data_IF_317157388100
#
_entry.id   IF_317157388100
#
_cell.length_a   1.000
_cell.length_b   1.000
_cell.length_c   1.000
_cell.angle_alpha   90.00
_cell.angle_beta   90.00
_cell.angle_gamma   90.00
#
_symmetry.space_group_name_H-M   'P 1'
#
loop_
_entity.id
_entity.type
_entity.pdbx_description
1 polymer ?
#
# COMPACT_ATOMS: atom_id res chain seq x y z
N UNK A 1 10.07 -33.35 35.69
CA UNK A 1 8.68 -33.31 34.42
C UNK A 1 8.07 -32.00 34.59
N UNK A 2 8.65 -30.83 33.83
CA UNK A 2 7.30 -29.68 33.35
C UNK A 2 8.48 -28.79 31.99
N UNK A 3 7.62 -29.41 30.95
CA UNK A 3 8.73 -28.51 29.90
C UNK A 3 8.15 -27.17 29.29
N UNK A 4 8.42 -26.49 29.26
CA UNK A 4 8.23 -24.87 28.30
C UNK A 4 9.25 -24.48 27.29
N UNK A 5 9.28 -24.27 25.85
CA UNK A 5 9.85 -23.94 24.93
C UNK A 5 10.31 -22.42 25.26
N UNK A 6 11.72 -21.66 25.22
CA UNK A 6 11.17 -20.52 25.28
C UNK A 6 12.80 -20.29 23.95
N UNK A 7 12.04 -19.92 22.85
CA UNK A 7 13.24 -18.68 21.96
C UNK A 7 12.17 -17.79 21.80
N UNK A 8 13.70 -16.71 22.80
CA UNK A 8 13.52 -15.32 22.57
C UNK A 8 13.97 -15.02 21.24
N UNK A 9 13.43 -14.31 20.10
CA UNK A 9 13.58 -13.99 19.04
C UNK A 9 14.20 -12.59 19.05
N UNK A 10 14.96 -12.05 17.94
CA UNK A 10 16.28 -11.42 17.60
C UNK A 10 15.13 -9.73 18.03
N UNK A 11 15.76 -9.14 18.94
CA UNK A 11 15.72 -7.43 18.79
C UNK A 11 15.60 -6.91 17.20
N UNK A 12 14.59 -6.39 17.01
CA UNK A 12 14.82 -5.27 15.41
C UNK A 12 13.63 -4.24 16.23
N UNK A 13 14.09 -2.85 16.50
CA UNK A 13 13.60 -1.65 16.66
C UNK A 13 13.24 -1.25 15.09
N UNK A 14 11.71 -1.62 15.41
CA UNK A 14 10.84 -0.46 14.29
C UNK A 14 10.16 0.47 15.04
N UNK A 15 10.58 1.47 14.85
CA UNK A 15 10.47 2.85 14.95
C UNK A 15 8.76 3.11 14.22
N UNK A 16 7.84 2.40 14.91
CA UNK A 16 6.89 2.87 14.91
C UNK A 16 6.43 4.43 15.12
N UNK A 17 6.61 5.35 13.98
CA UNK A 17 6.46 6.54 14.32
C UNK A 17 4.32 6.58 14.21
N UNK A 18 4.30 6.35 15.23
CA UNK A 18 2.44 6.83 15.61
C UNK A 18 2.61 8.24 15.98
N UNK A 19 1.30 8.89 14.76
CA UNK A 19 1.76 10.24 15.10
C UNK A 19 -0.06 10.49 15.61
N UNK A 20 -0.27 11.49 16.51
CA UNK A 20 -1.61 10.86 17.01
C UNK A 20 -2.01 12.62 15.94
N UNK A 21 -3.38 11.70 15.85
CA UNK A 21 -4.25 12.88 15.11
C UNK A 21 -5.03 14.03 15.75
N UNK A 22 -4.85 15.26 15.90
CA UNK A 22 -5.96 16.55 16.19
C UNK A 22 -7.24 16.22 15.68
N UNK A 23 -8.30 16.32 17.16
CA UNK A 23 -9.66 16.54 16.80
C UNK A 23 -10.13 17.20 15.74
N UNK A 24 -10.31 16.84 14.84
CA UNK A 24 -11.25 17.32 13.44
C UNK A 24 -12.48 17.53 14.16
N UNK A 25 -13.42 18.83 14.30
CA UNK A 25 -14.18 19.50 14.77
C UNK A 25 -15.05 19.81 12.95
N UNK A 26 -16.43 19.59 12.96
CA UNK A 26 -17.36 19.56 11.49
C UNK A 26 -16.61 20.51 11.41
N UNK A 27 -16.84 20.49 9.67
CA UNK A 27 -16.51 21.67 8.86
C UNK A 27 -16.07 21.96 7.71
N UNK A 28 -14.74 21.32 7.51
CA UNK A 28 -13.69 21.72 6.85
C UNK A 28 -13.61 20.43 5.61
N UNK A 29 -14.69 20.26 4.62
CA UNK A 29 -14.53 19.02 3.77
C UNK A 29 -13.58 19.20 2.16
N UNK A 30 -13.43 20.41 2.22
CA UNK A 30 -12.90 20.66 1.00
C UNK A 30 -11.50 21.46 1.46
N UNK A 31 -10.64 21.29 0.73
CA UNK A 31 -8.67 21.59 0.83
C UNK A 31 -7.97 21.16 2.26
N UNK A 32 -7.57 20.38 2.50
CA UNK A 32 -6.34 19.73 3.27
C UNK A 32 -6.60 18.61 4.12
N UNK A 33 -6.56 17.57 3.26
CA UNK A 33 -5.98 16.37 3.74
C UNK A 33 -6.01 14.85 2.57
N UNK A 34 -4.76 14.35 2.09
CA UNK A 34 -4.73 13.77 1.74
C UNK A 34 -3.69 13.14 2.24
N UNK A 35 -3.53 12.45 3.40
CA UNK A 35 -2.35 11.46 3.89
C UNK A 35 -1.94 10.19 2.97
N UNK A 36 -1.35 10.25 2.17
CA UNK A 36 -0.14 9.65 1.29
C UNK A 36 0.63 8.53 2.00
N UNK A 37 0.53 7.63 2.61
CA UNK A 37 1.37 6.85 3.67
C UNK A 37 2.82 6.34 2.90
N UNK A 38 2.83 5.96 1.57
CA UNK A 38 4.01 5.66 0.86
C UNK A 38 4.33 7.25 0.26
N UNK A 39 5.43 7.47 0.13
CA UNK A 39 6.52 8.09 -0.69
C UNK A 39 7.83 7.76 -1.06
N UNK A 40 6.95 6.35 -1.97
CA UNK A 40 8.53 5.86 -2.42
C UNK A 40 9.33 6.95 -3.53
N UNK A 41 10.34 6.94 -2.90
CA UNK A 41 11.89 6.82 -4.15
C UNK A 41 11.86 5.68 -4.95
N UNK A 42 13.00 5.44 -5.99
CA UNK A 42 13.27 4.51 -6.51
C UNK A 42 13.90 3.49 -5.68
N UNK A 43 13.27 2.36 -6.24
CA UNK A 43 14.41 1.22 -5.29
C UNK A 43 13.32 0.90 -4.21
N UNK A 44 11.93 1.35 -3.95
CA UNK A 44 10.96 1.07 -3.41
C UNK A 44 10.56 -0.86 -3.66
N UNK A 45 10.45 -1.73 -2.99
CA UNK A 45 10.09 -2.94 -3.23
C UNK A 45 8.96 -3.67 -2.09
N UNK A 46 8.46 -4.49 -2.77
CA UNK A 46 7.19 -5.39 -1.54
C UNK A 46 7.37 -7.00 -2.43
N UNK A 47 7.54 -7.65 -1.57
CA UNK A 47 7.65 -9.13 -1.83
C UNK A 47 6.13 -9.55 -1.68
N UNK A 48 5.95 -10.96 -2.17
CA UNK A 48 4.67 -11.70 -1.67
C UNK A 48 5.02 -12.44 -0.48
N UNK A 49 3.95 -12.56 0.39
CA UNK A 49 4.27 -12.88 1.96
C UNK A 49 4.95 -11.47 2.87
N UNK A 50 5.74 -10.05 2.20
CA UNK A 50 5.50 -9.27 3.52
C UNK A 50 4.36 -9.03 3.96
N UNK A 51 4.36 -8.05 4.66
CA UNK A 51 2.69 -7.37 5.29
C UNK A 51 2.71 -6.34 4.49
N UNK A 52 1.14 -6.19 3.87
CA UNK A 52 0.50 -5.05 2.53
C UNK A 52 1.38 -3.41 3.51
N UNK A 53 0.83 -3.12 2.02
CA UNK A 53 1.15 -1.82 2.73
C UNK A 53 -0.26 -0.94 3.17
N UNK A 54 -0.30 0.02 3.66
CA UNK A 54 -1.23 0.25 4.86
C UNK A 54 -0.88 1.89 4.30
N UNK A 55 -2.16 2.15 3.98
CA UNK A 55 -2.49 3.64 3.74
C UNK A 55 -3.78 4.20 4.56
N UNK A 56 -4.13 5.55 5.28
CA UNK A 56 -5.00 5.73 6.37
C UNK A 56 -5.74 7.04 5.82
N UNK A 57 -6.38 7.51 5.67
CA UNK A 57 -7.55 8.45 5.65
C UNK A 57 -8.62 8.61 6.63
N UNK A 58 -8.49 9.75 7.75
CA UNK A 58 -9.66 9.98 8.57
C UNK A 58 -9.38 8.21 9.36
N UNK A 59 -11.33 7.59 9.12
CA UNK A 59 -11.12 6.30 9.31
C UNK A 59 -11.58 5.39 8.39
N UNK A 60 -11.11 5.91 7.28
CA UNK A 60 -10.59 4.64 5.95
C UNK A 60 -8.90 4.33 6.31
N UNK A 61 -8.91 3.03 5.75
CA UNK A 61 -7.53 2.73 5.57
C UNK A 61 -7.94 1.45 3.98
N UNK A 62 -6.63 1.46 3.35
CA UNK A 62 -6.82 0.56 2.79
C UNK A 62 -5.10 -0.18 2.98
N UNK A 63 -4.93 -1.02 1.84
CA UNK A 63 -3.86 -2.14 2.26
C UNK A 63 -3.65 -2.31 0.23
N UNK A 64 -2.56 -2.54 0.05
CA UNK A 64 -2.14 -3.02 -1.29
C UNK A 64 -0.72 -3.89 -1.10
N UNK A 65 -1.69 -5.30 -1.43
CA UNK A 65 -1.01 -6.43 -0.91
C UNK A 65 -0.69 -7.28 -2.75
N UNK A 66 0.65 -8.27 -1.94
CA UNK A 66 0.73 -9.69 -3.54
C UNK A 66 -0.13 -10.61 -3.05
N UNK A 67 -1.02 -10.93 -3.61
CA UNK A 67 -1.78 -12.35 -3.97
C UNK A 67 -1.31 -13.26 -4.84
N UNK A 68 -1.71 -14.35 -4.71
CA UNK A 68 -0.26 -15.13 -5.28
C UNK A 68 -0.44 -15.24 -6.90
N UNK A 69 -1.83 -14.69 -7.74
CA UNK A 69 -1.71 -14.23 -8.93
C UNK A 69 -2.42 -12.81 -9.16
N UNK A 70 -2.11 -11.83 -8.08
CA UNK A 70 -2.73 -10.54 -8.54
C UNK A 70 -2.04 -9.68 -7.42
N UNK A 71 -1.89 -8.23 -7.67
CA UNK A 71 -1.51 -7.08 -7.46
C UNK A 71 -3.11 -6.52 -6.59
N UNK A 72 -3.42 -6.38 -5.65
CA UNK A 72 -4.74 -6.13 -4.84
C UNK A 72 -4.27 -4.69 -4.02
N UNK A 73 -5.35 -3.69 -4.56
CA UNK A 73 -5.80 -3.02 -2.86
C UNK A 73 -7.13 -3.29 -2.69
N UNK A 74 -7.35 -3.34 -1.13
CA UNK A 74 -8.52 -3.09 -0.38
C UNK A 74 -8.40 -1.94 0.32
N UNK A 75 -9.72 -1.84 0.59
CA UNK A 75 -10.15 -1.10 1.28
C UNK A 75 -11.02 -1.64 2.76
N UNK A 76 -10.30 -1.06 3.91
CA UNK A 76 -11.04 -1.71 5.10
C UNK A 76 -11.89 -0.21 5.73
N UNK A 77 -13.51 -0.49 5.95
CA UNK A 77 -14.35 0.77 6.84
C UNK A 77 -14.84 0.18 7.57
N UNK A 78 -14.46 1.15 8.54
CA UNK A 78 -15.30 0.78 9.70
C UNK A 78 -16.77 1.53 9.78
N UNK A 79 -17.54 0.25 9.28
CA UNK A 79 -19.20 1.16 10.30
C UNK A 79 -19.67 0.86 11.31
N UNK A 80 -19.71 2.22 11.97
CA UNK A 80 -20.30 2.28 12.83
C UNK A 80 -22.21 3.00 13.19
N UNK A 81 -22.70 1.86 12.58
CA UNK A 81 -24.02 1.75 12.50
C UNK A 81 -25.15 0.97 13.34
N UNK A 82 -26.18 1.28 13.80
CA UNK A 82 -27.09 0.89 15.08
C UNK A 82 -26.95 -0.74 15.01
N UNK A 83 -26.88 -1.15 13.53
CA UNK A 83 -27.29 -2.79 13.67
C UNK A 83 -26.06 -3.06 13.39
N UNK A 84 -24.75 -2.81 12.96
CA UNK A 84 -23.59 -3.23 12.13
C UNK A 84 -22.07 -2.14 12.48
N UNK A 85 -21.96 -3.15 13.15
CA UNK A 85 -20.66 -2.61 14.36
C UNK A 85 -19.17 -3.51 13.62
N UNK A 86 -19.08 -3.32 12.84
CA UNK A 86 -17.68 -3.85 12.19
C UNK A 86 -16.99 -3.35 11.23
N UNK A 87 -15.53 -3.51 10.69
CA UNK A 87 -14.66 -3.40 9.77
C UNK A 87 -15.08 -4.37 8.78
N UNK A 88 -15.39 -3.76 7.81
CA UNK A 88 -15.82 -4.72 6.35
C UNK A 88 -14.70 -4.17 5.72
N UNK A 89 -14.37 -4.86 5.01
CA UNK A 89 -12.88 -4.85 3.95
C UNK A 89 -13.49 -5.70 2.39
N UNK A 90 -13.52 -4.67 1.82
CA UNK A 90 -13.76 -4.62 -0.13
C UNK A 90 -12.56 -4.74 -1.00
N UNK A 91 -12.32 -5.22 -1.77
CA UNK A 91 -11.35 -4.80 -2.80
C UNK A 91 -12.10 -3.84 -3.75
N UNK A 92 -10.68 -2.93 -3.58
CA UNK A 92 -11.48 -1.79 -4.82
C UNK A 92 -10.70 -1.65 -6.19
N UNK A 93 -9.74 -2.38 -6.26
CA UNK A 93 -9.32 -3.17 -7.54
C UNK A 93 -8.21 -3.93 -7.61
N UNK A 94 -7.89 -4.85 -8.47
CA UNK A 94 -7.39 -5.93 -8.77
C UNK A 94 -6.54 -5.92 -9.67
N UNK A 95 -5.13 -5.86 -10.48
CA UNK A 95 -4.24 -6.39 -11.61
C UNK A 95 -4.37 -8.21 -11.78
N UNK A 96 -5.23 -8.73 -12.48
CA UNK A 96 -4.68 -10.43 -12.42
C UNK A 96 -3.45 -10.38 -12.87
N UNK A 97 -2.75 -11.00 -12.70
CA UNK A 97 -1.07 -11.48 -13.29
C UNK A 97 -1.04 -12.62 -14.04
N UNK A 98 -0.50 -13.39 -15.17
CA UNK A 98 -0.53 -14.22 -16.21
C UNK A 98 0.01 -15.72 -15.02
N UNK A 99 0.86 -15.25 -13.87
CA UNK A 99 1.48 -15.94 -13.32
C UNK A 99 2.07 -15.39 -12.24
N UNK A 100 2.40 -16.26 -11.31
CA UNK A 100 2.99 -16.60 -9.85
C UNK A 100 3.62 -15.30 -9.76
N UNK A 101 3.33 -14.44 -9.05
CA UNK A 101 4.07 -13.01 -8.11
C UNK A 101 5.16 -13.56 -7.12
N UNK A 102 6.17 -12.61 -7.34
CA UNK A 102 7.41 -12.85 -6.47
C UNK A 102 7.60 -11.21 -5.98
N UNK A 103 7.43 -10.20 -6.56
CA UNK A 103 7.66 -9.04 -6.03
C UNK A 103 7.00 -7.94 -6.96
N UNK A 104 6.60 -6.64 -6.48
CA UNK A 104 6.52 -5.31 -6.86
C UNK A 104 7.42 -4.28 -7.03
N UNK A 105 7.91 -3.79 -7.79
CA UNK A 105 9.35 -2.79 -7.72
C UNK A 105 9.25 -1.61 -8.08
N UNK A 106 9.46 -0.52 -7.77
CA UNK A 106 9.33 0.83 -8.23
C UNK A 106 10.73 1.08 -8.84
N UNK A 107 11.19 0.64 -9.82
CA UNK A 107 12.39 0.66 -10.27
C UNK A 107 13.16 2.27 -10.49
N UNK A 108 14.31 2.48 -10.36
CA UNK A 108 15.42 3.87 -10.19
C UNK A 108 14.97 4.24 -12.51
N UNK A 109 14.30 3.57 -13.10
CA UNK A 109 14.30 4.55 -14.13
C UNK A 109 12.79 4.68 -14.24
N UNK A 110 11.56 5.15 -12.98
CA UNK A 110 10.51 5.33 -12.53
C UNK A 110 9.11 4.35 -13.36
N UNK A 111 9.61 2.84 -13.56
CA UNK A 111 8.56 2.16 -13.94
C UNK A 111 8.13 1.40 -12.45
N UNK A 112 6.94 1.32 -12.50
CA UNK A 112 6.47 0.44 -11.43
C UNK A 112 6.00 -0.93 -12.38
N UNK A 113 6.79 -1.85 -11.53
CA UNK A 113 7.02 -3.15 -12.40
C UNK A 113 6.24 -4.69 -11.53
N UNK A 114 5.46 -5.51 -11.74
CA UNK A 114 5.56 -6.59 -10.73
C UNK A 114 6.32 -7.69 -12.04
N UNK A 115 7.14 -8.73 -11.42
CA UNK A 115 7.87 -9.43 -11.72
C UNK A 115 7.61 -10.97 -10.78
N UNK A 116 8.08 -12.29 -11.70
CA UNK A 116 8.01 -13.61 -10.93
C UNK A 116 9.63 -13.57 -10.58
N UNK A 117 9.46 -15.40 -10.17
CA UNK A 117 10.51 -15.57 -9.28
C UNK A 117 11.63 -16.05 -10.45
N UNK A 118 11.61 -15.62 -11.19
CA UNK A 118 13.08 -15.62 -13.03
C UNK A 118 13.37 -14.15 -13.00
N UNK A 119 12.20 -12.69 -12.00
CA UNK A 119 12.15 -11.42 -12.82
C UNK A 119 11.42 -11.44 -14.21
N UNK A 120 10.78 -12.12 -14.48
CA UNK A 120 10.15 -11.63 -15.61
C UNK A 120 9.18 -10.98 -15.39
N UNK A 121 9.09 -9.74 -16.04
CA UNK A 121 8.13 -8.32 -15.95
C UNK A 121 6.32 -9.41 -16.37
N UNK A 122 5.21 -8.99 -15.56
CA UNK A 122 4.61 -9.88 -15.10
C UNK A 122 3.42 -8.77 -15.90
N UNK A 123 3.57 -7.91 -14.97
CA UNK A 123 2.83 -6.23 -15.60
C UNK A 123 3.48 -4.96 -15.35
N UNK A 124 3.21 -3.86 -15.72
CA UNK A 124 4.05 -2.83 -15.56
C UNK A 124 3.13 -1.57 -15.79
N UNK A 125 3.29 -0.30 -15.34
CA UNK A 125 2.72 1.07 -15.48
C UNK A 125 3.19 1.37 -16.80
N UNK A 126 4.24 1.23 -17.85
CA UNK A 126 4.93 2.07 -18.64
C UNK A 126 4.79 3.28 -18.57
N UNK A 127 5.73 4.02 -17.08
CA UNK A 127 6.26 5.26 -16.77
C UNK A 127 7.27 5.37 -16.97
N UNK A 128 8.08 4.22 -18.06
CA UNK A 128 9.84 4.52 -17.63
C UNK A 128 10.50 5.95 -18.20
N UNK A 129 10.88 6.95 -17.54
CA UNK A 129 11.42 8.11 -17.26
C UNK A 129 10.81 9.05 -17.31
N UNK A 130 9.66 8.75 -16.87
CA UNK A 130 8.68 9.84 -16.21
C UNK A 130 8.50 9.66 -14.92
N UNK A 131 7.91 8.53 -14.14
CA UNK A 131 8.13 8.39 -12.89
C UNK A 131 8.72 8.98 -11.59
N UNK A 132 8.42 9.69 -10.96
CA UNK A 132 9.30 9.79 -9.54
C UNK A 132 8.97 9.71 -8.30
N UNK A 133 8.04 9.50 -7.92
CA UNK A 133 7.21 9.18 -6.45
C UNK A 133 6.20 8.55 -6.86
N UNK A 134 6.16 7.20 -6.19
CA UNK A 134 4.64 6.42 -5.95
C UNK A 134 3.97 7.09 -4.99
N UNK A 135 2.64 7.15 -4.67
CA UNK A 135 1.71 7.21 -3.46
C UNK A 135 0.51 6.24 -3.29
N UNK A 136 0.12 5.94 -2.02
CA UNK A 136 -1.01 4.88 -2.33
C UNK A 136 -1.58 5.73 -0.70
N UNK A 137 -2.86 5.68 -1.61
CA UNK A 137 -3.95 6.48 -0.30
C UNK A 137 -4.82 5.63 0.31
N UNK A 138 -5.45 5.93 1.39
CA UNK A 138 -6.47 5.64 2.60
C UNK A 138 -7.55 5.14 1.88
N UNK A 139 -7.68 5.60 0.53
CA UNK A 139 -9.13 5.22 -0.34
C UNK A 139 -8.76 4.34 -1.04
N UNK A 140 -7.56 3.59 -1.53
CA UNK A 140 -7.17 3.00 -2.16
C UNK A 140 -6.11 3.11 -3.21
N UNK A 141 -6.35 4.24 -3.67
CA UNK A 141 -5.43 4.73 -4.84
C UNK A 141 -3.98 4.61 -5.17
N UNK A 142 -3.45 4.30 -5.87
CA UNK A 142 -2.21 4.03 -6.07
C UNK A 142 -1.75 4.98 -7.43
N UNK A 143 -1.03 5.73 -7.04
CA UNK A 143 -0.73 6.93 -8.04
C UNK A 143 0.59 7.26 -7.81
N UNK A 144 1.38 7.54 -9.50
CA UNK A 144 2.55 7.64 -9.82
C UNK A 144 2.70 9.15 -10.18
N UNK A 145 3.64 9.59 -9.63
CA UNK A 145 4.11 11.20 -10.32
C UNK A 145 5.47 11.40 -10.61
N UNK A 146 5.22 12.16 -11.33
CA UNK A 146 7.15 12.94 -12.62
C UNK A 146 7.45 13.81 -10.75
N UNK A 147 8.53 14.61 -11.73
CA UNK A 147 8.71 15.42 -11.19
C UNK A 147 8.70 16.95 -10.62
N UNK A 148 8.06 17.11 -11.27
CA UNK A 148 6.94 18.56 -11.16
C UNK A 148 5.39 18.05 -10.43
N UNK A 149 5.44 16.99 -9.56
CA UNK A 149 4.17 17.00 -8.91
C UNK A 149 2.90 16.53 -10.14
N UNK A 150 3.08 16.48 -11.30
CA UNK A 150 2.49 15.87 -12.16
C UNK A 150 2.08 14.14 -12.29
N UNK A 151 0.22 13.63 -12.12
CA UNK A 151 -0.11 12.32 -12.15
C UNK A 151 0.43 12.02 -13.28
N UNK A 152 1.31 10.56 -13.79
CA UNK A 152 1.26 10.51 -15.16
C UNK A 152 1.01 8.80 -14.96
N UNK A 153 0.32 8.37 -14.27
CA UNK A 153 -0.36 6.87 -13.83
C UNK A 153 -1.35 6.85 -12.60
N UNK A 154 -2.60 6.24 -12.43
CA UNK A 154 -3.03 5.98 -11.57
C UNK A 154 -4.00 4.74 -11.56
N UNK A 155 -3.93 3.94 -10.57
CA UNK A 155 -5.06 2.58 -10.15
C UNK A 155 -6.02 3.17 -9.22
#
# INVERSE_FOLDING_TARGET
MKTQCLAVFALLLSLTTAFAQPPTNNGDVNAAERPAQLLASANWRMKVGDAPLLATRGNDAAELALERNALVAKKTVTITTGDDMGAHTSVVWSIPLSGAVNELVFQPDGNLVVVDTANKVLWQTNTKGQGHILRFYGDGVLDLFDKTNGSVWRK
#
